data_IF_361400601698
#
_entry.id   IF_361400601698
#
_cell.length_a   1.000
_cell.length_b   1.000
_cell.length_c   1.000
_cell.angle_alpha   90.00
_cell.angle_beta   90.00
_cell.angle_gamma   90.00
#
_symmetry.space_group_name_H-M   'P 1'
#
loop_
_entity.id
_entity.type
_entity.pdbx_description
1 polymer ?
#
# COMPACT_ATOMS: atom_id res chain seq x y z
N UNK A 1 24.05 -2.17 -17.47
CA UNK A 1 23.54 -2.80 -16.85
C UNK A 1 24.87 -3.71 -16.29
N UNK A 2 25.43 -4.12 -15.02
CA UNK A 2 26.42 -4.52 -14.46
C UNK A 2 26.11 -5.87 -13.81
N UNK A 3 26.84 -6.57 -14.24
CA UNK A 3 27.25 -7.99 -13.96
C UNK A 3 28.06 -8.32 -12.74
N UNK A 4 27.22 -8.61 -11.69
CA UNK A 4 28.57 -8.97 -10.76
C UNK A 4 28.49 -11.08 -10.49
N UNK A 5 29.57 -11.24 -10.63
CA UNK A 5 29.46 -12.84 -10.24
C UNK A 5 30.77 -12.82 -9.14
N UNK A 6 29.39 -13.52 -8.03
CA UNK A 6 29.90 -14.09 -6.92
C UNK A 6 30.22 -15.33 -6.90
N UNK A 7 31.50 -15.56 -6.79
CA UNK A 7 32.24 -17.10 -7.00
C UNK A 7 31.70 -17.96 -5.70
N UNK A 8 30.95 -19.27 -5.89
CA UNK A 8 30.98 -19.62 -4.38
C UNK A 8 32.37 -20.54 -4.14
N UNK A 9 32.38 -20.42 -2.79
CA UNK A 9 34.09 -21.57 -2.61
C UNK A 9 33.02 -22.21 -1.17
N UNK A 10 33.37 -23.48 -1.47
CA UNK A 10 33.16 -24.59 -0.43
C UNK A 10 31.93 -24.98 -0.67
N UNK A 11 31.58 -24.96 -1.51
CA UNK A 11 30.11 -25.46 -2.06
C UNK A 11 30.30 -26.79 -2.59
N UNK A 12 29.13 -27.55 -2.11
CA UNK A 12 29.37 -29.28 -2.78
C UNK A 12 29.39 -29.60 -4.40
N UNK A 13 28.78 -28.94 -4.84
CA UNK A 13 28.42 -28.78 -6.10
C UNK A 13 29.40 -28.03 -7.03
N UNK A 14 30.66 -27.89 -6.24
CA UNK A 14 31.75 -26.77 -6.91
C UNK A 14 32.89 -28.01 -7.02
N UNK A 15 32.55 -28.96 -6.43
CA UNK A 15 33.83 -30.06 -6.24
C UNK A 15 33.14 -30.97 -7.40
N UNK A 16 31.87 -30.99 -8.10
CA UNK A 16 31.17 -32.42 -8.82
C UNK A 16 32.03 -32.32 -10.37
N UNK A 17 32.29 -32.94 -10.89
CA UNK A 17 32.63 -32.77 -12.41
C UNK A 17 31.11 -32.95 -13.24
N UNK A 18 30.72 -32.25 -14.02
CA UNK A 18 29.64 -32.71 -14.04
C UNK A 18 29.83 -32.97 -16.06
N UNK A 19 29.69 -34.50 -16.28
CA UNK A 19 29.63 -34.97 -17.28
C UNK A 19 28.49 -34.55 -18.63
N UNK A 20 29.01 -33.93 -19.67
CA UNK A 20 28.35 -33.24 -20.98
C UNK A 20 27.40 -31.93 -21.16
N UNK A 21 26.89 -31.57 -21.31
CA UNK A 21 26.24 -30.05 -21.95
C UNK A 21 25.89 -29.49 -20.73
N UNK A 22 26.16 -29.53 -19.35
CA UNK A 22 25.84 -28.83 -18.09
C UNK A 22 26.54 -28.23 -17.90
N UNK A 23 26.90 -26.72 -17.60
CA UNK A 23 27.10 -25.46 -16.92
C UNK A 23 27.52 -26.00 -15.80
N UNK A 24 28.71 -25.79 -14.90
CA UNK A 24 28.75 -26.10 -13.67
C UNK A 24 28.49 -25.27 -13.01
N UNK A 25 27.59 -24.92 -11.91
CA UNK A 25 27.24 -24.10 -11.14
C UNK A 25 28.56 -23.92 -10.25
N UNK A 26 29.61 -22.94 -10.57
CA UNK A 26 31.01 -22.44 -9.68
C UNK A 26 30.76 -20.59 -9.05
N UNK A 27 29.61 -19.96 -9.50
CA UNK A 27 29.14 -18.63 -9.51
C UNK A 27 27.42 -18.73 -9.87
N UNK A 28 27.08 -17.40 -8.52
CA UNK A 28 25.59 -16.96 -8.89
C UNK A 28 25.60 -15.85 -9.68
N UNK A 29 25.11 -15.35 -10.24
CA UNK A 29 24.97 -14.10 -11.19
C UNK A 29 23.91 -13.33 -10.77
N UNK A 30 24.65 -12.17 -9.85
CA UNK A 30 23.93 -10.68 -9.04
C UNK A 30 23.88 -10.12 -10.32
N UNK A 31 22.82 -9.98 -10.96
CA UNK A 31 22.25 -8.65 -11.57
C UNK A 31 21.87 -7.85 -10.95
N UNK A 32 23.15 -6.58 -11.01
CA UNK A 32 22.88 -5.44 -10.80
C UNK A 32 22.56 -4.30 -11.78
N UNK A 33 21.34 -3.50 -11.89
CA UNK A 33 20.70 -2.82 -12.78
C UNK A 33 20.62 -1.97 -12.59
N UNK A 34 21.05 -0.58 -13.61
CA UNK A 34 21.21 0.72 -13.58
C UNK A 34 19.69 0.87 -13.99
N UNK A 35 20.13 2.57 -12.74
CA UNK A 35 19.47 3.42 -13.61
C UNK A 35 17.58 2.99 -13.42
N UNK A 36 17.35 1.99 -14.53
CA UNK A 36 16.16 2.27 -15.37
C UNK A 36 15.09 0.83 -14.00
N UNK A 37 16.00 0.25 -13.15
CA UNK A 37 15.58 -0.64 -12.35
C UNK A 37 15.33 -0.40 -10.96
N UNK A 38 16.20 1.26 -10.86
CA UNK A 38 16.16 1.65 -9.80
C UNK A 38 14.88 2.61 -9.69
N UNK A 39 14.55 3.13 -10.59
CA UNK A 39 13.28 4.31 -10.60
C UNK A 39 12.17 2.91 -11.04
N UNK A 40 12.08 1.67 -11.10
CA UNK A 40 11.08 0.64 -11.09
C UNK A 40 10.64 0.59 -9.25
N UNK A 41 11.93 -0.14 -8.75
CA UNK A 41 11.80 -0.29 -7.17
C UNK A 41 11.61 1.16 -6.39
N UNK A 42 12.07 2.03 -6.80
CA UNK A 42 11.75 3.49 -5.92
C UNK A 42 10.15 3.72 -6.30
N UNK A 43 9.98 3.14 -7.28
CA UNK A 43 8.09 3.72 -7.70
C UNK A 43 7.46 2.34 -6.40
N UNK A 44 8.11 1.11 -6.55
CA UNK A 44 7.40 0.08 -5.88
C UNK A 44 6.83 0.62 -4.39
N UNK A 45 8.40 1.02 -4.26
CA UNK A 45 8.69 1.18 -2.47
C UNK A 45 7.81 2.77 -1.98
N UNK A 46 7.56 3.53 -2.78
CA UNK A 46 6.62 4.55 -3.13
C UNK A 46 5.23 4.07 -3.15
N UNK A 47 4.91 3.04 -3.40
CA UNK A 47 3.44 2.41 -3.55
C UNK A 47 3.16 1.74 -2.65
N UNK A 48 4.33 0.91 -1.87
CA UNK A 48 4.04 0.76 -0.83
C UNK A 48 3.59 1.36 0.37
N UNK A 49 4.76 2.37 0.35
CA UNK A 49 4.43 3.29 1.59
C UNK A 49 2.79 4.03 1.68
N UNK A 50 2.78 4.84 0.54
CA UNK A 50 1.29 4.71 0.18
C UNK A 50 0.06 4.11 0.91
N UNK A 51 0.47 2.76 0.18
CA UNK A 51 -0.85 2.26 0.45
C UNK A 51 -0.36 1.42 2.29
N UNK A 52 0.58 1.43 2.82
CA UNK A 52 0.55 1.18 3.92
C UNK A 52 0.56 2.41 4.95
N UNK A 53 0.45 3.35 4.43
CA UNK A 53 0.30 5.22 4.81
C UNK A 53 -1.54 4.83 5.47
N UNK A 54 -2.36 4.16 4.41
CA UNK A 54 -3.74 4.46 3.93
C UNK A 54 -4.34 3.12 4.76
N UNK A 55 -3.58 2.48 5.12
CA UNK A 55 -3.99 1.11 6.21
C UNK A 55 -3.97 1.83 7.34
N UNK A 56 -2.81 2.56 7.69
CA UNK A 56 -2.67 3.30 9.10
C UNK A 56 -3.76 4.27 9.33
N UNK A 57 -4.11 5.06 8.37
CA UNK A 57 -5.07 5.61 8.51
C UNK A 57 -6.67 5.49 9.46
N UNK A 58 -7.02 6.03 10.52
CA UNK A 58 -8.22 5.90 11.27
C UNK A 58 -8.98 6.20 10.41
N UNK A 59 -10.47 5.31 10.54
CA UNK A 59 -12.02 5.52 10.31
C UNK A 59 -12.11 7.32 9.91
N UNK A 60 -12.08 7.66 11.63
CA UNK A 60 -12.48 8.91 11.77
C UNK A 60 -11.39 10.21 11.13
N UNK A 61 -10.08 9.66 10.21
CA UNK A 61 -9.50 11.00 9.42
C UNK A 61 -9.39 10.65 8.27
N UNK A 62 -10.43 8.92 7.52
CA UNK A 62 -10.40 9.06 6.85
C UNK A 62 -11.87 9.91 6.37
N UNK A 63 -12.76 9.66 6.82
CA UNK A 63 -14.07 10.34 6.89
C UNK A 63 -13.80 12.10 7.18
N UNK A 64 -12.75 12.58 7.63
CA UNK A 64 -12.25 13.91 7.82
C UNK A 64 -11.80 14.59 6.41
N UNK A 65 -11.15 13.46 5.64
CA UNK A 65 -10.96 13.92 4.66
C UNK A 65 -11.53 13.98 3.57
N UNK A 66 -12.33 12.68 3.53
CA UNK A 66 -13.74 13.61 2.79
C UNK A 66 -14.63 14.44 2.30
N UNK A 67 -14.49 14.90 3.85
CA UNK A 67 -15.54 16.00 4.03
C UNK A 67 -14.27 17.76 4.03
N UNK A 68 -13.06 17.06 3.64
CA UNK A 68 -12.55 18.09 3.46
C UNK A 68 -12.68 19.58 2.74
N UNK A 69 -13.10 21.17 3.35
CA UNK A 69 -13.79 21.61 2.57
C UNK A 69 -14.83 21.62 1.85
N UNK A 70 -15.58 20.73 1.94
CA UNK A 70 -16.66 20.02 1.71
C UNK A 70 -17.93 19.39 2.48
N UNK A 71 -19.52 19.88 2.37
CA UNK A 71 -20.69 19.42 2.73
C UNK A 71 -21.40 18.52 2.03
N UNK A 72 -20.96 17.25 2.59
CA UNK A 72 -21.32 15.86 1.97
C UNK A 72 -22.69 14.90 2.31
N UNK A 73 -23.50 14.43 1.41
CA UNK A 73 -24.66 13.45 1.88
C UNK A 73 -24.00 12.13 2.56
N UNK A 74 -24.74 11.50 3.47
CA UNK A 74 -24.01 9.97 3.94
C UNK A 74 -23.83 9.33 2.86
N UNK A 75 -24.94 9.42 1.84
CA UNK A 75 -24.31 8.38 0.47
C UNK A 75 -22.72 8.91 -0.32
N UNK A 76 -22.95 9.86 -0.57
CA UNK A 76 -21.80 10.47 -0.92
C UNK A 76 -20.24 10.45 -0.05
N UNK A 77 -20.68 10.20 1.14
CA UNK A 77 -19.65 9.78 2.24
C UNK A 77 -19.17 8.48 2.57
N UNK A 78 -20.30 7.15 2.01
CA UNK A 78 -20.03 6.27 1.73
C UNK A 78 -19.48 5.83 0.07
N UNK A 79 -20.01 6.60 -0.69
CA UNK A 79 -19.36 6.24 -2.34
C UNK A 79 -17.89 6.46 -2.28
N UNK A 80 -17.25 7.71 -0.84
CA UNK A 80 -15.74 7.97 -1.00
C UNK A 80 -15.45 7.31 -0.22
N UNK A 81 -15.99 6.12 0.41
CA UNK A 81 -15.50 5.10 1.93
C UNK A 81 -14.99 4.15 1.40
N UNK A 82 -16.24 3.60 0.17
CA UNK A 82 -15.76 2.49 0.09
C UNK A 82 -14.92 1.58 -0.67
N UNK A 83 -14.00 2.10 -1.17
CA UNK A 83 -12.45 1.85 -1.38
C UNK A 83 -11.74 1.68 -0.22
N UNK A 84 -11.96 3.00 0.81
CA UNK A 84 -11.26 2.32 1.79
C UNK A 84 -11.22 1.41 3.02
N UNK A 85 -13.06 0.70 2.68
CA UNK A 85 -13.49 0.18 3.43
C UNK A 85 -12.95 -0.87 2.57
N UNK A 86 -12.92 -1.25 1.45
CA UNK A 86 -12.11 -2.50 0.81
C UNK A 86 -11.29 -2.86 0.82
N UNK A 87 -10.36 -1.72 1.52
CA UNK A 87 -8.84 -2.32 1.51
C UNK A 87 -9.07 -2.92 3.30
N UNK A 88 -9.52 -2.57 4.17
CA UNK A 88 -10.15 -2.85 5.65
C UNK A 88 -10.46 -3.68 5.36
N UNK A 89 -10.60 -4.48 5.01
CA UNK A 89 -12.02 -6.22 4.53
C UNK A 89 -12.63 -5.96 5.60
N UNK A 90 -13.70 -5.08 6.19
CA UNK A 90 -14.74 -4.48 6.92
C UNK A 90 -16.06 -4.57 6.51
N UNK A 91 -17.32 -5.34 6.88
CA UNK A 91 -18.15 -6.13 6.42
C UNK A 91 -19.02 -4.75 6.68
N UNK A 92 -19.19 -4.25 7.99
CA UNK A 92 -19.54 -3.77 8.87
C UNK A 92 -19.42 -1.86 8.84
N UNK A 93 -18.30 -1.56 7.61
CA UNK A 93 -17.88 -0.10 7.33
C UNK A 93 -19.13 0.68 7.79
N UNK A 94 -20.12 0.90 7.14
CA UNK A 94 -20.95 2.11 7.08
C UNK A 94 -21.25 2.24 8.08
N UNK A 95 -21.57 1.07 9.46
CA UNK A 95 -21.84 1.54 10.70
C UNK A 95 -20.37 2.29 11.83
N UNK A 96 -19.73 2.25 11.19
CA UNK A 96 -18.16 2.93 11.89
C UNK A 96 -18.31 4.14 11.31
N UNK A 97 -18.75 4.52 9.85
CA UNK A 97 -18.46 5.56 9.02
C UNK A 97 -19.97 6.58 10.03
N UNK A 98 -20.79 5.76 10.42
CA UNK A 98 -22.05 6.51 11.25
C UNK A 98 -22.11 7.11 12.45
N UNK A 99 -20.70 5.61 13.18
CA UNK A 99 -20.32 6.14 14.41
C UNK A 99 -18.90 7.19 14.46
N UNK A 100 -18.22 7.45 13.47
CA UNK A 100 -17.21 8.47 13.63
C UNK A 100 -18.22 9.63 13.45
N UNK A 101 -19.19 9.96 12.23
CA UNK A 101 -20.07 11.38 12.25
C UNK A 101 -21.06 11.82 13.67
N UNK A 102 -21.10 10.52 14.74
CA UNK A 102 -21.74 11.11 15.65
C UNK A 102 -20.35 11.77 17.05
N UNK A 103 -18.92 11.98 16.42
CA UNK A 103 -18.40 12.94 17.04
C UNK A 103 -18.01 14.57 16.71
N UNK A 104 -19.38 14.90 17.41
CA UNK A 104 -19.39 16.27 17.27
C UNK A 104 -18.56 17.70 17.42
N UNK A 105 -17.37 17.01 17.84
CA UNK A 105 -15.82 17.85 17.99
C UNK A 105 -15.62 17.59 16.50
N UNK A 106 -15.58 16.85 15.70
CA UNK A 106 -15.22 16.75 14.30
C UNK A 106 -16.10 17.06 13.46
N UNK A 107 -17.22 16.52 13.47
CA UNK A 107 -18.28 16.83 12.33
C UNK A 107 -19.81 17.85 13.03
N UNK A 108 -19.99 18.25 12.03
CA UNK A 108 -21.75 18.88 12.56
C UNK A 108 -22.85 18.51 11.34
N UNK A 109 -23.65 18.44 11.94
CA UNK A 109 -24.63 17.86 11.12
C UNK A 109 -25.85 19.08 10.61
N UNK A 110 -25.66 19.74 9.15
CA UNK A 110 -25.69 20.86 8.53
C UNK A 110 -27.45 20.57 8.85
N UNK A 111 -27.76 18.84 8.03
CA UNK A 111 -29.22 18.55 7.68
C UNK A 111 -29.30 17.19 7.99
N UNK A 112 -30.59 16.79 7.82
CA UNK A 112 -30.80 15.42 7.57
C UNK A 112 -29.89 14.36 6.86
N UNK A 113 -29.02 14.01 7.21
CA UNK A 113 -28.06 13.19 6.25
C UNK A 113 -27.08 13.77 5.80
N UNK A 114 -27.03 15.19 6.09
CA UNK A 114 -25.74 16.12 5.10
C UNK A 114 -24.85 16.55 6.74
N UNK A 115 -23.75 16.61 6.29
CA UNK A 115 -22.55 16.60 7.24
C UNK A 115 -21.40 17.23 6.63
N UNK A 116 -20.79 18.19 7.34
CA UNK A 116 -19.42 19.12 7.33
C UNK A 116 -18.44 18.45 8.49
N UNK A 117 -17.70 19.17 8.00
CA UNK A 117 -16.51 19.29 9.44
C UNK A 117 -16.90 20.59 9.96
N UNK A 118 -17.34 20.40 11.59
CA UNK A 118 -16.71 21.36 12.61
C UNK A 118 -15.40 22.62 12.60
N UNK A 119 -15.77 23.85 12.49
CA UNK A 119 -15.08 24.33 12.55
C UNK A 119 -14.28 24.75 13.73
#
# INVERSE_FOLDING_TARGET
MDELIKTQHNCVSDSRQYRGNVIRIGHEKLLVFRRNKAMALAFLATVQKRAQAMVSVTWKAAVRRSLQGKTLSLEQIYQAMAPYAAMRNNTHWQAKVRQCLQDERFFERVETGVYTLAQ
#
